data_IF_074998447630
#
_entry.id   IF_074998447630
#
_cell.length_a   1.000
_cell.length_b   1.000
_cell.length_c   1.000
_cell.angle_alpha   90.00
_cell.angle_beta   90.00
_cell.angle_gamma   90.00
#
_symmetry.space_group_name_H-M   'P 1'
#
loop_
_entity.id
_entity.type
_entity.pdbx_description
1 polymer ?
#
# COMPACT_ATOMS: atom_id res chain seq x y z
N UNK A 1 3.15 -6.48 -8.45
CA UNK A 1 1.89 -6.16 -7.67
C UNK A 1 2.01 -4.86 -6.77
N UNK A 2 0.57 -4.42 -6.68
CA UNK A 2 1.00 -3.17 -5.82
C UNK A 2 -0.95 -2.54 -6.02
N UNK A 3 -0.83 -1.51 -5.40
CA UNK A 3 -2.33 -0.77 -5.49
C UNK A 3 -1.78 0.72 -6.56
N UNK A 4 -3.19 0.87 -7.10
CA UNK A 4 -2.71 2.40 -7.79
C UNK A 4 -4.15 3.10 -7.60
N UNK A 5 -3.51 4.26 -6.79
CA UNK A 5 -4.52 5.10 -6.48
C UNK A 5 -4.88 6.17 -7.20
N UNK A 6 -6.01 6.72 -7.59
CA UNK A 6 -6.32 7.43 -8.86
C UNK A 6 -7.56 8.92 -8.59
N UNK A 7 -6.76 9.26 -7.28
CA UNK A 7 -7.32 10.26 -6.71
C UNK A 7 -6.64 11.62 -6.07
N UNK A 8 -6.76 12.90 -6.37
CA UNK A 8 -5.74 13.91 -6.12
C UNK A 8 -5.62 13.41 -4.28
N UNK A 9 -3.99 13.58 -4.46
CA UNK A 9 -3.78 13.45 -3.21
C UNK A 9 -2.72 14.26 -3.06
N UNK A 10 -2.20 14.90 -1.74
CA UNK A 10 -0.88 15.70 -1.33
C UNK A 10 -0.03 15.06 -0.52
N UNK A 11 1.50 15.25 -1.47
CA UNK A 11 2.67 14.83 -1.36
C UNK A 11 3.33 15.73 -0.87
N UNK A 12 4.53 15.39 -0.65
CA UNK A 12 5.94 16.15 -0.28
C UNK A 12 6.41 16.68 -1.86
N UNK A 13 6.38 15.81 -2.64
CA UNK A 13 6.40 16.40 -3.87
C UNK A 13 5.66 17.31 -4.69
N UNK A 14 4.17 17.59 -3.94
CA UNK A 14 3.35 18.52 -4.45
C UNK A 14 2.06 17.79 -4.66
N UNK A 15 1.08 18.22 -5.45
CA UNK A 15 -0.23 17.56 -5.72
C UNK A 15 -0.39 16.29 -6.80
N UNK A 16 -0.68 15.49 -6.59
CA UNK A 16 -0.49 14.28 -7.69
C UNK A 16 -2.02 13.87 -7.80
N UNK A 17 -2.42 13.39 -9.22
CA UNK A 17 -3.72 12.44 -9.37
C UNK A 17 -3.82 11.12 -9.34
N UNK A 18 -2.64 10.62 -9.11
CA UNK A 18 -1.93 9.17 -8.92
C UNK A 18 -1.07 9.01 -7.84
N UNK A 19 -1.51 7.58 -7.44
CA UNK A 19 -0.12 7.06 -6.71
C UNK A 19 -0.08 5.69 -6.92
N UNK A 20 1.09 4.83 -6.54
CA UNK A 20 1.49 3.88 -6.64
C UNK A 20 1.95 3.16 -5.02
N UNK A 21 1.20 1.76 -4.53
CA UNK A 21 1.36 1.62 -3.10
C UNK A 21 2.34 0.42 -3.51
N UNK A 22 3.47 -0.49 -3.07
CA UNK A 22 3.81 -1.77 -2.56
C UNK A 22 4.21 -2.21 -1.43
N UNK A 23 4.66 -3.41 -0.77
CA UNK A 23 4.50 -4.06 0.31
C UNK A 23 5.98 -3.29 0.45
N UNK A 24 6.79 -2.91 1.36
CA UNK A 24 7.87 -2.58 2.14
C UNK A 24 8.31 -3.80 2.89
N UNK A 25 7.23 -3.90 3.85
CA UNK A 25 7.67 -4.65 5.18
C UNK A 25 6.48 -5.17 5.27
N UNK A 26 6.43 -6.77 6.51
CA UNK A 26 5.29 -7.48 6.98
C UNK A 26 6.11 -7.40 8.39
N UNK A 27 5.67 -7.15 9.19
CA UNK A 27 6.02 -7.56 10.69
C UNK A 27 4.91 -8.53 11.64
N UNK A 28 5.13 -9.50 11.42
CA UNK A 28 3.95 -10.33 12.27
C UNK A 28 4.26 -10.81 13.67
N UNK A 29 3.24 -10.41 14.74
CA UNK A 29 3.36 -10.49 15.89
C UNK A 29 2.76 -11.94 16.20
N UNK A 30 2.86 -12.05 17.41
CA UNK A 30 2.10 -13.18 18.12
C UNK A 30 1.08 -13.09 18.21
N UNK A 31 0.54 -11.86 18.30
CA UNK A 31 -1.06 -11.76 19.08
C UNK A 31 -1.50 -11.60 17.53
N UNK A 32 -1.50 -11.64 16.81
CA UNK A 32 -2.14 -11.63 15.33
C UNK A 32 -2.02 -9.92 14.86
N UNK A 33 -1.31 -9.53 15.38
CA UNK A 33 -1.57 -7.66 15.46
C UNK A 33 -0.32 -7.56 14.70
N UNK A 34 -0.70 -7.44 13.10
CA UNK A 34 0.39 -7.38 12.27
C UNK A 34 0.53 -6.11 11.27
N UNK A 35 1.62 -5.44 11.68
CA UNK A 35 2.04 -4.46 10.85
C UNK A 35 2.69 -4.42 9.37
N UNK A 36 1.80 -3.43 8.52
CA UNK A 36 2.58 -3.85 6.98
C UNK A 36 2.89 -1.85 6.67
N UNK A 37 4.32 -2.16 6.15
CA UNK A 37 4.79 -0.96 5.69
C UNK A 37 4.90 -1.01 4.35
N UNK A 38 4.36 0.09 3.81
CA UNK A 38 4.25 0.73 2.28
C UNK A 38 5.15 1.17 1.93
N UNK A 39 5.58 1.13 0.69
CA UNK A 39 6.46 2.33 -0.21
C UNK A 39 5.49 3.13 -1.02
N UNK A 40 5.73 4.33 -1.12
CA UNK A 40 4.67 5.50 -1.93
C UNK A 40 5.33 5.82 -2.87
N UNK A 41 4.50 6.13 -4.32
CA UNK A 41 5.27 6.57 -5.33
C UNK A 41 4.48 7.10 -5.86
N UNK A 42 4.90 8.54 -6.86
CA UNK A 42 3.60 9.16 -7.25
C UNK A 42 2.87 8.57 -8.39
N UNK A 43 3.79 7.59 -9.25
CA UNK A 43 3.09 6.86 -10.06
C UNK A 43 3.87 5.33 -10.34
N UNK A 44 3.46 4.27 -11.33
CA UNK A 44 4.60 3.04 -10.92
C UNK A 44 5.65 3.09 -11.89
N UNK A 45 5.24 4.37 -12.75
CA UNK A 45 6.71 4.57 -13.52
C UNK A 45 7.38 5.37 -12.92
N UNK A 46 7.21 6.20 -11.97
CA UNK A 46 8.21 6.88 -11.20
C UNK A 46 8.92 5.69 -10.33
N UNK A 47 8.03 4.71 -9.73
CA UNK A 47 8.87 3.65 -9.00
C UNK A 47 9.91 2.52 -10.22
N UNK A 48 9.37 2.51 -10.91
CA UNK A 48 10.27 1.22 -12.04
C UNK A 48 11.50 2.24 -12.17
N UNK A 49 11.04 3.47 -12.86
CA UNK A 49 12.76 4.41 -13.14
C UNK A 49 13.38 4.20 -12.23
N UNK A 50 12.87 4.65 -10.83
CA UNK A 50 14.20 4.78 -9.52
C UNK A 50 13.09 4.16 -8.12
N UNK A 51 13.19 2.61 -7.68
CA UNK A 51 12.52 2.76 -6.45
C UNK A 51 13.01 3.17 -5.11
N UNK A 52 13.98 4.10 -5.60
CA UNK A 52 14.42 4.86 -3.80
C UNK A 52 13.46 6.05 -4.02
N UNK A 53 12.89 6.34 -5.53
CA UNK A 53 12.35 7.69 -5.21
C UNK A 53 10.82 7.93 -5.25
N UNK A 54 10.95 7.63 -3.89
CA UNK A 54 9.54 7.09 -2.89
C UNK A 54 9.01 8.67 -2.32
N UNK A 55 7.28 8.80 -1.79
CA UNK A 55 6.79 9.89 -1.55
C UNK A 55 6.32 9.63 -0.42
N UNK A 56 5.94 11.10 0.52
CA UNK A 56 5.23 10.98 1.73
C UNK A 56 3.84 11.73 1.05
N UNK A 57 2.71 11.03 2.23
CA UNK A 57 1.28 11.63 1.15
C UNK A 57 0.74 11.90 2.94
N UNK A 58 -0.09 12.56 2.26
CA UNK A 58 -1.07 12.91 3.93
C UNK A 58 -2.17 12.60 3.88
N UNK A 59 -3.17 11.80 2.87
CA UNK A 59 -3.84 10.67 2.60
C UNK A 59 -3.81 9.69 2.98
N UNK A 60 -2.40 9.01 2.88
CA UNK A 60 -2.54 7.57 2.72
C UNK A 60 -1.21 7.41 3.62
N UNK A 61 -1.55 6.48 4.47
CA UNK A 61 -0.34 6.01 5.15
C UNK A 61 0.51 5.31 5.57
N UNK A 62 1.59 5.60 5.58
CA UNK A 62 2.65 4.70 5.41
C UNK A 62 2.75 3.21 5.83
N UNK A 63 2.29 2.58 6.83
CA UNK A 63 2.02 1.66 8.02
C UNK A 63 0.07 1.52 7.96
N UNK A 64 -0.50 -0.06 8.09
CA UNK A 64 -1.22 -0.38 8.75
C UNK A 64 -1.30 -1.67 9.31
N UNK A 65 -2.00 -1.18 10.57
CA UNK A 65 -2.05 -2.25 11.51
C UNK A 65 -2.92 -3.60 11.04
N UNK A 66 -2.79 -4.55 10.77
CA UNK A 66 -3.82 -5.72 9.92
C UNK A 66 -3.80 -6.77 10.93
N UNK A 67 -5.12 -7.22 11.10
CA UNK A 67 -5.48 -8.75 12.15
C UNK A 67 -6.01 -9.69 10.80
N UNK A 68 -5.05 -10.56 10.77
CA UNK A 68 -5.15 -11.50 9.67
C UNK A 68 -4.15 -13.06 10.81
N UNK A 69 -4.52 -14.01 10.28
CA UNK A 69 -3.73 -15.44 10.61
C UNK A 69 -3.29 -15.46 9.40
N UNK A 70 -1.92 -15.55 9.99
CA UNK A 70 -0.57 -15.85 8.51
C UNK A 70 -0.98 -17.93 8.21
N UNK A 71 -0.79 -18.45 9.05
CA UNK A 71 -0.99 -20.17 8.82
C UNK A 71 -0.21 -20.31 8.50
N UNK A 72 -0.76 -21.36 7.39
CA UNK A 72 -0.15 -21.83 6.22
C UNK A 72 -0.51 -21.37 4.79
N UNK A 73 -0.14 -19.91 5.20
CA UNK A 73 -0.48 -19.32 3.55
C UNK A 73 0.60 -19.05 2.86
N UNK A 74 0.46 -19.52 1.32
CA UNK A 74 1.99 -19.13 0.57
C UNK A 74 2.32 -17.50 0.76
N UNK A 75 3.42 -17.15 0.48
CA UNK A 75 3.80 -15.85 0.38
C UNK A 75 3.43 -14.85 -0.77
N UNK A 76 2.52 -15.81 -2.09
CA UNK A 76 1.86 -14.75 -3.08
C UNK A 76 0.27 -14.85 -2.31
N UNK A 77 0.06 -15.67 -1.99
CA UNK A 77 -1.42 -15.45 -1.09
C UNK A 77 -1.54 -14.25 0.04
N UNK A 78 -0.58 -14.38 0.92
CA UNK A 78 -0.27 -13.38 1.95
C UNK A 78 -0.50 -11.81 1.30
N UNK A 79 0.24 -11.89 0.39
CA UNK A 79 0.50 -10.37 -0.35
C UNK A 79 -0.84 -9.87 -0.98
N UNK A 80 -1.26 -10.96 -1.48
CA UNK A 80 -2.75 -10.54 -2.35
C UNK A 80 -4.02 -10.37 -0.87
N UNK A 81 -3.62 -11.05 0.23
CA UNK A 81 -4.74 -10.85 1.37
C UNK A 81 -4.38 -9.47 1.56
N UNK A 82 -3.27 -9.07 2.03
CA UNK A 82 -3.03 -7.85 2.47
C UNK A 82 -3.39 -5.91 1.77
N UNK A 83 -2.95 -6.86 0.24
CA UNK A 83 -3.42 -5.82 -0.65
C UNK A 83 -5.30 -5.47 -0.91
N UNK A 84 -6.05 -6.66 -0.57
CA UNK A 84 -7.43 -6.81 -0.44
C UNK A 84 -7.84 -5.55 0.49
N UNK A 85 -7.09 -6.26 1.98
CA UNK A 85 -7.42 -5.45 3.09
C UNK A 85 -7.12 -4.04 3.40
N UNK A 86 -6.17 -3.46 2.65
CA UNK A 86 -5.72 -2.24 2.53
C UNK A 86 -6.73 -1.47 1.67
N UNK A 87 -7.03 -1.93 0.00
CA UNK A 87 -7.69 -1.60 -0.65
C UNK A 87 -8.59 -1.37 -0.11
N UNK A 88 -9.38 -2.07 0.42
CA UNK A 88 -10.68 -1.81 1.13
C UNK A 88 -11.17 -0.55 1.94
N UNK A 89 -9.35 -0.90 2.90
CA UNK A 89 -9.78 0.78 3.92
C UNK A 89 -9.35 1.81 3.19
N UNK A 90 -8.90 2.02 1.86
CA UNK A 90 -8.64 3.26 1.55
C UNK A 90 -9.74 3.50 0.60
N UNK A 91 -10.51 2.90 -0.10
CA UNK A 91 -12.00 2.97 -0.47
C UNK A 91 -12.89 3.42 0.32
N UNK A 92 -12.54 3.12 1.75
CA UNK A 92 -13.62 3.42 3.20
C UNK A 92 -13.47 5.03 3.22
N UNK A 93 -12.21 5.38 3.24
CA UNK A 93 -11.85 7.03 2.74
C UNK A 93 -12.42 7.61 1.54
N UNK A 94 -12.76 7.05 0.76
CA UNK A 94 -13.16 7.27 -0.46
C UNK A 94 -12.33 7.86 -1.44
N UNK A 95 -11.42 7.00 -1.51
CA UNK A 95 -10.34 7.07 -2.83
C UNK A 95 -10.44 6.11 -3.70
N UNK A 96 -10.47 5.72 -4.77
CA UNK A 96 -10.57 5.21 -5.92
C UNK A 96 -9.27 4.20 -5.85
N UNK A 97 -9.30 3.00 -5.71
CA UNK A 97 -8.13 2.06 -6.01
C UNK A 97 -8.11 1.11 -6.74
N UNK A 98 -7.00 1.02 -7.78
CA UNK A 98 -6.85 -0.37 -8.71
C UNK A 98 -5.97 -1.28 -8.25
N UNK A 99 -6.34 -2.56 -7.94
CA UNK A 99 -5.16 -3.56 -8.05
C UNK A 99 -4.10 -3.54 -9.53
N UNK A 100 -2.73 -3.42 -9.23
CA UNK A 100 -1.98 -3.68 -10.41
C UNK A 100 -1.26 -5.32 -10.14
N UNK A 101 -1.57 -5.97 -11.04
CA UNK A 101 -1.21 -7.44 -10.97
C UNK A 101 0.13 -7.34 -11.34
#
# INVERSE_FOLDING_TARGET
MGLKITTSLHTNKGETSEMYLNIENIMISKQNTNNVMFNKYISKEARDTNANDRCECFEVASSYMLDFEQGELSTTYLYELIYSMVKTKLEAQGLIVEDLK
#
